data_IF_115516011369
#
_entry.id   IF_115516011369
#
_cell.length_a   1.000
_cell.length_b   1.000
_cell.length_c   1.000
_cell.angle_alpha   90.00
_cell.angle_beta   90.00
_cell.angle_gamma   90.00
#
_symmetry.space_group_name_H-M   'P 1'
#
loop_
_entity.id
_entity.type
_entity.pdbx_description
1 polymer ?
#
# COMPACT_ATOMS: atom_id res chain seq x y z
N UNK A 1 -8.62 -26.38 -39.29
CA UNK A 1 -8.57 -26.84 -37.97
C UNK A 1 -7.99 -25.67 -36.99
N UNK A 2 -8.78 -24.90 -36.13
CA UNK A 2 -8.51 -24.10 -35.32
C UNK A 2 -8.34 -24.66 -33.80
N UNK A 3 -6.74 -24.58 -33.54
CA UNK A 3 -6.48 -25.32 -32.17
C UNK A 3 -7.30 -24.53 -31.06
N UNK A 4 -8.21 -25.35 -30.31
CA UNK A 4 -9.18 -24.78 -29.25
C UNK A 4 -8.13 -23.65 -27.87
N UNK A 5 -6.86 -24.67 -27.99
CA UNK A 5 -5.94 -23.44 -27.31
C UNK A 5 -5.77 -22.37 -27.76
N UNK A 6 -5.69 -22.27 -29.09
CA UNK A 6 -5.06 -20.95 -29.54
C UNK A 6 -6.00 -19.95 -29.03
N UNK A 7 -7.52 -20.03 -28.90
CA UNK A 7 -8.92 -19.28 -28.83
C UNK A 7 -8.77 -18.61 -27.64
N UNK A 8 -8.76 -19.74 -26.86
CA UNK A 8 -8.63 -19.82 -25.02
C UNK A 8 -7.83 -18.72 -24.89
N UNK A 9 -6.18 -19.07 -24.99
CA UNK A 9 -4.86 -18.01 -25.16
C UNK A 9 -5.28 -16.66 -25.34
N UNK A 10 -5.60 -16.69 -26.70
CA UNK A 10 -6.82 -14.88 -26.93
C UNK A 10 -7.28 -14.18 -26.35
N UNK A 11 -8.06 -15.44 -25.60
CA UNK A 11 -9.52 -14.56 -24.66
C UNK A 11 -8.68 -14.34 -23.40
N UNK A 12 -8.12 -15.29 -22.59
CA UNK A 12 -7.28 -15.00 -21.21
C UNK A 12 -6.12 -13.79 -21.55
N UNK A 13 -5.72 -13.36 -22.80
CA UNK A 13 -4.73 -11.98 -22.98
C UNK A 13 -4.93 -11.06 -22.94
N UNK A 14 -6.74 -10.88 -23.75
CA UNK A 14 -7.86 -10.09 -24.04
C UNK A 14 -8.07 -9.38 -22.42
N UNK A 15 -8.61 -10.40 -21.96
CA UNK A 15 -9.15 -10.45 -20.45
C UNK A 15 -8.19 -9.58 -19.87
N UNK A 16 -6.98 -10.27 -19.52
CA UNK A 16 -5.77 -9.33 -18.90
C UNK A 16 -5.24 -8.23 -18.85
N UNK A 17 -5.37 -7.49 -20.34
CA UNK A 17 -5.24 -6.55 -20.68
C UNK A 17 -5.34 -5.39 -19.96
N UNK A 18 -7.14 -5.67 -19.89
CA UNK A 18 -8.36 -4.35 -19.00
C UNK A 18 -8.20 -5.32 -17.33
N UNK A 19 -7.13 -6.10 -16.90
CA UNK A 19 -7.28 -5.96 -15.45
C UNK A 19 -6.92 -4.70 -15.14
N UNK A 20 -7.62 -4.50 -13.91
CA UNK A 20 -7.43 -3.22 -13.06
C UNK A 20 -6.89 -3.85 -12.07
N UNK A 21 -5.92 -2.98 -11.57
CA UNK A 21 -4.71 -3.47 -10.70
C UNK A 21 -5.29 -2.45 -9.12
N UNK A 22 -6.30 -1.74 -9.38
CA UNK A 22 -6.85 -0.75 -8.35
C UNK A 22 -7.82 -1.87 -7.74
N UNK A 23 -8.25 -2.88 -8.40
CA UNK A 23 -9.42 -3.26 -7.87
C UNK A 23 -9.74 -4.21 -6.32
N UNK A 24 -8.28 -4.31 -5.73
CA UNK A 24 -8.28 -4.76 -4.61
C UNK A 24 -8.53 -3.44 -3.30
N UNK A 25 -7.97 -2.50 -4.05
CA UNK A 25 -8.05 -1.15 -3.14
C UNK A 25 -9.43 -0.18 -3.17
N UNK A 26 -10.12 -0.49 -4.48
CA UNK A 26 -11.64 -0.22 -4.38
C UNK A 26 -12.50 -1.24 -4.19
N UNK A 27 -12.24 -2.02 -4.00
CA UNK A 27 -12.75 -2.96 -2.99
C UNK A 27 -12.86 -2.95 -1.21
N UNK A 28 -11.60 -2.67 -1.47
CA UNK A 28 -11.15 -1.82 0.11
C UNK A 28 -11.85 -0.66 1.16
N UNK A 29 -11.89 0.24 -0.17
CA UNK A 29 -12.65 1.50 -0.11
C UNK A 29 -14.00 1.79 0.45
N UNK A 30 -14.55 0.51 -0.35
CA UNK A 30 -16.33 0.62 -0.19
C UNK A 30 -16.89 -0.59 1.10
N UNK A 31 -15.59 -1.22 1.15
CA UNK A 31 -15.97 -2.48 2.03
C UNK A 31 -16.78 -1.93 3.77
N UNK A 32 -17.60 -2.31 3.78
CA UNK A 32 -18.42 -1.23 5.15
C UNK A 32 -18.09 -2.18 6.47
N UNK A 33 -17.15 -3.44 6.42
CA UNK A 33 -17.09 -4.38 7.44
C UNK A 33 -15.17 -3.52 7.85
N UNK A 34 -14.51 -2.78 7.22
CA UNK A 34 -13.06 -2.44 7.38
C UNK A 34 -13.12 -1.23 7.86
N UNK A 35 -12.64 -1.14 8.96
CA UNK A 35 -12.33 0.18 9.87
C UNK A 35 -11.99 1.53 8.46
N UNK A 36 -12.63 2.55 8.91
CA UNK A 36 -13.04 3.73 8.30
C UNK A 36 -11.52 4.13 7.71
N UNK A 37 -10.34 4.30 8.90
CA UNK A 37 -8.82 4.14 8.56
C UNK A 37 -8.27 3.24 7.47
N UNK A 38 -9.00 2.65 7.47
CA UNK A 38 -8.39 1.60 6.31
C UNK A 38 -9.00 1.96 5.09
N UNK A 39 -10.14 2.12 4.55
CA UNK A 39 -10.57 2.42 3.55
C UNK A 39 -10.44 3.68 3.48
N UNK A 40 -9.97 4.73 3.99
CA UNK A 40 -9.38 5.60 3.06
C UNK A 40 -8.06 5.67 2.96
N UNK A 41 -7.24 5.24 3.29
CA UNK A 41 -6.13 4.60 2.93
C UNK A 41 -5.77 3.98 2.24
N UNK A 42 -7.09 3.04 1.69
CA UNK A 42 -7.07 2.28 0.47
C UNK A 42 -7.46 3.30 -0.76
N UNK A 43 -8.74 4.11 0.03
CA UNK A 43 -8.91 5.24 -1.37
C UNK A 43 -7.68 6.41 -1.82
N UNK A 44 -6.93 6.37 -0.94
CA UNK A 44 -5.51 7.34 -1.05
C UNK A 44 -4.90 6.81 -2.19
N UNK A 45 -3.88 5.30 -1.71
CA UNK A 45 -3.43 4.28 -2.42
C UNK A 45 -3.92 4.18 -3.69
N UNK A 46 -5.20 4.40 -4.71
CA UNK A 46 -5.75 4.24 -5.55
C UNK A 46 -5.35 5.05 -6.87
N UNK A 47 -5.09 6.83 -5.95
CA UNK A 47 -4.20 7.14 -7.12
C UNK A 47 -2.83 7.10 -7.29
N UNK A 48 -2.16 6.28 -6.29
CA UNK A 48 -0.81 5.61 -6.85
C UNK A 48 -0.17 5.56 -7.69
N UNK A 49 1.07 5.21 -7.91
CA UNK A 49 1.53 4.09 -9.01
C UNK A 49 1.74 2.78 -8.47
N UNK A 50 1.73 1.73 -8.80
CA UNK A 50 2.07 0.68 -8.26
C UNK A 50 3.39 0.81 -7.99
N UNK A 51 4.34 0.85 -8.29
CA UNK A 51 5.89 0.28 -7.36
C UNK A 51 6.16 1.81 -6.11
N UNK A 52 5.95 2.85 -7.02
CA UNK A 52 6.15 4.23 -6.13
C UNK A 52 5.66 4.35 -4.59
N UNK A 53 4.31 4.09 -4.61
CA UNK A 53 2.86 4.15 -3.65
C UNK A 53 3.38 2.66 -2.84
N UNK A 54 3.65 1.70 -3.43
CA UNK A 54 4.47 0.50 -2.61
C UNK A 54 5.21 0.89 -1.86
N UNK A 55 6.64 1.73 -2.23
CA UNK A 55 7.72 1.49 -1.26
C UNK A 55 7.38 2.88 -0.48
N UNK A 56 6.42 4.21 -1.13
CA UNK A 56 6.42 5.27 0.33
C UNK A 56 4.80 4.80 1.55
N UNK A 57 4.37 3.86 0.76
CA UNK A 57 3.75 3.18 2.21
C UNK A 57 4.56 2.32 3.12
N UNK A 58 5.45 1.39 2.64
CA UNK A 58 6.43 0.52 3.48
C UNK A 58 6.83 1.65 3.99
N UNK A 59 7.55 2.88 3.82
CA UNK A 59 9.16 3.32 4.35
C UNK A 59 7.78 4.11 5.38
N UNK A 60 7.16 4.46 4.95
CA UNK A 60 6.29 5.16 6.37
C UNK A 60 5.44 4.24 7.50
N UNK A 61 5.39 2.86 6.91
CA UNK A 61 4.77 1.65 8.14
C UNK A 61 6.23 1.22 8.63
N UNK A 62 7.17 1.09 8.18
CA UNK A 62 8.58 0.80 9.25
C UNK A 62 8.65 1.93 10.25
N UNK A 63 8.67 3.31 9.49
CA UNK A 63 8.59 4.14 10.74
C UNK A 63 7.70 3.97 12.01
N UNK A 64 6.50 3.50 11.47
CA UNK A 64 5.64 3.63 12.62
C UNK A 64 5.95 2.39 13.72
N UNK A 65 6.56 1.60 12.72
CA UNK A 65 6.32 0.02 13.35
C UNK A 65 8.05 0.72 14.51
N UNK A 66 8.93 1.13 14.01
CA UNK A 66 10.32 1.29 14.44
C UNK A 66 9.74 2.51 15.92
N UNK A 67 8.98 3.63 15.61
CA UNK A 67 8.30 4.46 16.69
C UNK A 67 7.51 3.80 17.66
N UNK A 68 6.67 2.43 17.58
CA UNK A 68 5.92 1.87 18.25
C UNK A 68 6.77 0.95 19.56
N UNK A 69 7.84 0.03 18.48
CA UNK A 69 9.02 -0.62 19.45
C UNK A 69 9.55 0.49 20.02
N UNK A 70 10.38 1.83 19.89
CA UNK A 70 10.83 2.58 21.15
C UNK A 70 9.95 2.81 22.04
N UNK A 71 8.70 2.95 21.85
CA UNK A 71 7.47 3.72 22.46
C UNK A 71 7.23 2.02 23.45
N UNK A 72 7.40 0.95 23.45
CA UNK A 72 7.33 0.18 24.07
C UNK A 72 8.40 -0.44 25.49
N UNK A 73 9.98 0.10 24.86
CA UNK A 73 10.95 0.35 25.37
C UNK A 73 10.96 1.67 26.26
N UNK A 74 10.12 2.34 26.64
CA UNK A 74 10.04 3.83 26.89
C UNK A 74 10.91 4.93 26.80
N UNK A 75 11.57 4.24 25.43
CA UNK A 75 12.11 5.50 24.83
C UNK A 75 11.31 6.88 24.44
N UNK A 76 11.66 8.19 25.28
CA UNK A 76 10.46 9.43 25.21
C UNK A 76 11.33 9.89 24.37
N UNK A 77 13.11 9.75 24.09
CA UNK A 77 13.58 11.15 23.24
C UNK A 77 12.94 11.81 22.28
N UNK A 78 13.03 13.23 22.23
CA UNK A 78 12.70 13.52 21.08
C UNK A 78 13.30 13.87 19.87
N UNK A 79 14.83 13.37 19.94
CA UNK A 79 15.37 12.94 19.18
C UNK A 79 16.25 11.75 18.29
N UNK A 80 14.87 10.52 19.08
CA UNK A 80 15.29 9.22 18.97
C UNK A 80 15.20 8.87 17.57
N UNK A 81 16.20 7.72 17.45
CA UNK A 81 16.29 7.26 15.42
C UNK A 81 15.01 6.99 14.88
N UNK A 82 13.28 6.95 15.89
CA UNK A 82 12.46 6.65 14.39
C UNK A 82 12.28 7.68 15.03
N UNK A 83 11.79 8.93 15.82
CA UNK A 83 11.09 10.19 15.53
C UNK A 83 12.47 10.79 14.14
N UNK A 84 13.25 10.89 14.48
CA UNK A 84 14.18 11.47 13.46
C UNK A 84 14.17 10.74 11.52
N UNK A 85 13.78 9.90 12.02
CA UNK A 85 13.12 8.82 10.32
C UNK A 85 11.85 9.35 9.78
N UNK A 86 10.71 9.28 10.86
CA UNK A 86 9.01 10.15 10.90
C UNK A 86 9.73 11.96 10.39
N UNK A 87 10.59 12.11 10.77
CA UNK A 87 10.73 14.14 10.59
C UNK A 87 11.38 14.05 9.26
N UNK A 88 11.88 12.83 9.15
CA UNK A 88 12.81 12.88 7.91
C UNK A 88 12.00 12.41 6.57
N UNK A 89 10.97 11.60 6.72
CA UNK A 89 9.93 11.49 5.74
C UNK A 89 9.07 12.97 5.55
N UNK A 90 8.28 13.27 6.79
CA UNK A 90 7.76 14.45 6.38
C UNK A 90 7.98 15.79 6.40
N UNK A 91 9.50 15.66 6.13
CA UNK A 91 10.26 16.81 5.02
C UNK A 91 10.36 17.04 4.10
N UNK A 92 10.36 15.34 3.30
CA UNK A 92 10.58 15.08 1.88
C UNK A 92 9.21 16.11 1.33
N UNK A 93 8.08 16.48 1.76
CA UNK A 93 7.06 16.92 1.46
C UNK A 93 6.19 16.02 0.28
N UNK A 94 6.42 14.82 0.51
CA UNK A 94 5.42 13.78 -0.81
C UNK A 94 4.12 13.66 0.00
N UNK A 95 3.15 14.20 -0.86
CA UNK A 95 1.39 14.47 -0.89
C UNK A 95 1.11 13.53 -0.29
N UNK A 96 0.90 12.49 -0.62
CA UNK A 96 0.90 10.68 -0.66
C UNK A 96 1.41 10.43 0.79
N UNK A 97 2.61 10.28 0.97
CA UNK A 97 2.96 10.07 2.34
C UNK A 97 2.67 11.41 3.97
N UNK A 98 2.23 12.22 3.59
CA UNK A 98 1.56 13.27 4.43
C UNK A 98 0.52 12.79 4.82
N UNK A 99 -0.89 12.50 3.24
CA UNK A 99 -1.99 12.08 3.78
C UNK A 99 -2.27 10.97 4.69
N UNK A 100 -1.04 9.80 4.63
CA UNK A 100 -1.26 8.52 4.54
C UNK A 100 -0.87 9.17 6.22
N UNK A 101 -0.13 9.88 6.41
CA UNK A 101 0.38 10.28 7.95
C UNK A 101 -0.69 10.89 8.92
N UNK A 102 -1.30 11.58 8.24
CA UNK A 102 -2.52 12.33 8.66
C UNK A 102 -4.00 11.48 8.94
N UNK A 103 -4.33 10.68 8.39
CA UNK A 103 -5.36 9.74 8.32
C UNK A 103 -5.26 8.49 9.68
N UNK A 104 -3.57 8.69 10.30
CA UNK A 104 -3.46 7.82 11.42
C UNK A 104 -2.32 8.59 12.54
N UNK A 105 -2.00 9.64 12.36
CA UNK A 105 -1.42 10.28 13.94
C UNK A 105 -2.45 10.89 14.92
N UNK A 106 -3.06 10.63 14.99
CA UNK A 106 -4.27 10.39 15.99
C UNK A 106 -4.15 9.15 17.02
N UNK A 107 -3.71 7.92 16.03
CA UNK A 107 -4.04 6.61 16.64
C UNK A 107 -2.86 6.10 17.46
N UNK A 108 -2.78 5.29 18.69
CA UNK A 108 -1.90 4.85 19.01
C UNK A 108 -0.48 4.20 18.29
N UNK A 109 0.51 4.27 18.24
CA UNK A 109 1.48 3.86 17.71
C UNK A 109 1.32 2.47 16.92
N UNK A 110 1.25 1.82 18.06
CA UNK A 110 0.66 0.28 17.52
C UNK A 110 0.15 0.13 16.44
N UNK A 111 -1.09 0.83 16.61
CA UNK A 111 -2.34 0.72 15.71
C UNK A 111 -2.54 1.52 14.84
N UNK A 112 -1.75 2.43 14.59
CA UNK A 112 -1.17 3.19 13.83
C UNK A 112 -0.39 2.48 12.33
N UNK A 113 0.59 1.89 12.57
CA UNK A 113 1.85 0.91 12.53
C UNK A 113 0.73 -0.27 12.22
N UNK A 114 0.20 -1.03 13.32
CA UNK A 114 -0.77 -2.10 12.41
C UNK A 114 -2.06 -1.77 11.15
N UNK A 115 -2.64 -0.54 10.38
CA UNK A 115 -3.18 0.32 9.39
C UNK A 115 -1.90 0.40 8.15
N UNK A 116 -0.79 0.80 8.37
CA UNK A 116 -0.02 0.92 7.37
C UNK A 116 0.72 -0.50 6.72
N UNK A 117 0.96 -1.19 7.85
CA UNK A 117 1.14 -2.32 7.20
C UNK A 117 0.29 -3.24 6.06
N UNK A 118 -1.09 -3.35 7.18
CA UNK A 118 -2.29 -3.76 6.24
C UNK A 118 -2.67 -3.30 4.92
N UNK A 119 -2.06 -1.50 4.81
CA UNK A 119 -2.27 -1.37 3.36
C UNK A 119 -0.69 -1.40 2.33
N UNK A 120 0.21 -1.44 2.95
CA UNK A 120 1.39 -2.10 2.37
C UNK A 120 1.06 -3.32 1.99
N UNK A 121 0.45 -4.69 2.83
CA UNK A 121 0.18 -5.78 2.29
C UNK A 121 -0.70 -5.75 0.87
N UNK A 122 -1.67 -4.88 1.02
CA UNK A 122 -2.60 -4.43 -0.20
C UNK A 122 -1.81 -4.54 -1.15
N UNK A 123 -0.90 -3.02 -0.96
CA UNK A 123 -0.68 -2.53 -2.33
C UNK A 123 0.30 -3.25 -2.71
N UNK A 124 1.35 -4.68 -1.60
CA UNK A 124 1.79 -5.72 -2.49
C UNK A 124 1.64 -6.61 -3.53
N UNK A 125 0.39 -6.95 -2.85
CA UNK A 125 -0.26 -7.91 -3.89
C UNK A 125 -0.81 -7.03 -5.45
N UNK A 126 -1.30 -6.09 -5.26
CA UNK A 126 -1.09 -5.18 -6.30
C UNK A 126 0.15 -4.93 -6.91
N UNK A 127 1.00 -4.98 -6.52
CA UNK A 127 2.52 -4.76 -7.22
C UNK A 127 2.76 -6.42 -7.67
N UNK A 128 2.76 -7.20 -7.17
CA UNK A 128 2.85 -8.48 -7.31
C UNK A 128 2.43 -9.42 -8.35
N UNK A 129 0.95 -8.91 -8.76
CA UNK A 129 -0.10 -9.26 -9.45
C UNK A 129 0.08 -8.55 -10.84
N UNK A 130 1.09 -7.49 -11.34
CA UNK A 130 1.56 -6.82 -12.42
C UNK A 130 2.74 -8.03 -13.23
N UNK A 131 3.70 -8.32 -12.37
CA UNK A 131 4.71 -9.14 -13.17
C UNK A 131 3.83 -10.40 -13.65
N UNK A 132 3.16 -11.26 -13.10
CA UNK A 132 3.14 -12.43 -14.15
C UNK A 132 1.47 -11.98 -15.42
N UNK A 133 0.83 -10.85 -15.08
CA UNK A 133 0.04 -10.55 -16.10
C UNK A 133 0.93 -9.67 -17.59
N UNK A 134 2.23 -9.14 -16.95
CA UNK A 134 3.20 -8.75 -18.17
C UNK A 134 4.27 -9.81 -18.59
N UNK A 135 3.88 -10.91 -17.77
CA UNK A 135 4.70 -12.15 -18.39
C UNK A 135 3.70 -12.84 -19.58
N UNK A 136 2.30 -12.88 -18.99
CA UNK A 136 1.15 -13.73 -19.58
C UNK A 136 0.95 -12.38 -21.30
N UNK A 137 1.18 -11.17 -21.11
CA UNK A 137 0.59 -10.25 -22.15
C UNK A 137 1.94 -10.19 -23.08
N UNK A 138 3.40 -10.80 -22.79
CA UNK A 138 4.35 -10.58 -23.39
C UNK A 138 5.06 -9.64 -23.33
N UNK A 139 4.67 -8.53 -22.50
CA UNK A 139 5.16 -6.57 -22.45
C UNK A 139 6.70 -7.18 -21.17
#
# INVERSE_FOLDING_TARGET
MFHPRTEELRMIREYLASYDFNLPLDDAAVDPELPLVRRRLASLASSEGLDGGYYEAQELAEAFLDAAREANEEIQADDSPARRRLRGILARDLDYQREMFEEVCELPLADAAAHLCWLTDLMKRRVDMARPIADILGR
#
